data_IF_646128916770
#
_entry.id   IF_646128916770
#
_cell.length_a   1.000
_cell.length_b   1.000
_cell.length_c   1.000
_cell.angle_alpha   90.00
_cell.angle_beta   90.00
_cell.angle_gamma   90.00
#
_symmetry.space_group_name_H-M   'P 1'
#
loop_
_entity.id
_entity.type
_entity.pdbx_description
1 polymer ?
#
# COMPACT_ATOMS: atom_id res chain seq x y z
N UNK A 1 8.55 3.19 -74.73
CA UNK A 1 8.07 1.69 -73.71
C UNK A 1 8.44 1.56 -72.53
N UNK A 2 7.45 1.98 -71.52
CA UNK A 2 7.67 1.89 -70.07
C UNK A 2 6.49 1.17 -69.39
N UNK A 3 7.30 -0.32 -68.99
CA UNK A 3 6.31 -1.21 -67.98
C UNK A 3 5.84 -0.11 -66.82
N UNK A 4 4.66 -0.75 -66.89
CA UNK A 4 3.83 -0.60 -65.41
C UNK A 4 4.03 -1.72 -64.30
N UNK A 5 4.71 -1.13 -63.06
CA UNK A 5 4.00 -2.29 -61.97
C UNK A 5 4.38 -3.06 -61.32
N UNK A 6 6.12 -2.71 -61.10
CA UNK A 6 6.81 -3.64 -59.75
C UNK A 6 5.24 -3.73 -58.70
N UNK A 7 4.66 -4.65 -59.04
CA UNK A 7 3.78 -4.76 -57.65
C UNK A 7 4.47 -5.46 -56.90
N UNK A 8 5.22 -4.45 -55.76
CA UNK A 8 5.84 -5.38 -54.17
C UNK A 8 4.62 -5.30 -53.44
N UNK A 9 4.96 -7.04 -53.51
CA UNK A 9 4.20 -7.59 -52.68
C UNK A 9 5.12 -7.38 -50.90
N UNK A 10 4.30 -6.37 -50.20
CA UNK A 10 4.72 -5.91 -48.78
C UNK A 10 3.75 -6.61 -47.77
N UNK A 11 4.19 -8.64 -47.29
CA UNK A 11 3.47 -8.84 -46.06
C UNK A 11 3.97 -8.65 -45.11
N UNK A 12 3.49 -7.08 -44.06
CA UNK A 12 3.49 -6.91 -43.18
C UNK A 12 2.96 -7.52 -41.94
N UNK A 13 3.45 -7.91 -41.12
CA UNK A 13 2.84 -8.20 -39.44
C UNK A 13 2.93 -7.22 -38.41
N UNK A 14 1.48 -6.72 -38.27
CA UNK A 14 0.96 -5.51 -36.98
C UNK A 14 1.29 -6.50 -35.74
N UNK A 15 3.01 -6.50 -35.59
CA UNK A 15 2.85 -6.79 -34.26
C UNK A 15 2.92 -5.96 -33.14
N UNK A 16 2.64 -5.96 -32.16
CA UNK A 16 2.46 -4.24 -31.15
C UNK A 16 4.27 -4.53 -30.82
N UNK A 17 4.49 -3.48 -30.78
CA UNK A 17 6.32 -3.32 -30.26
C UNK A 17 6.20 -3.73 -29.34
N UNK A 18 7.35 -4.72 -28.44
CA UNK A 18 7.13 -5.50 -27.26
C UNK A 18 7.16 -4.11 -25.81
N UNK A 19 6.99 -3.12 -26.30
CA UNK A 19 7.39 -1.13 -25.39
C UNK A 19 5.86 -1.59 -24.93
N UNK A 20 4.66 -2.02 -26.05
CA UNK A 20 3.49 -1.28 -25.95
C UNK A 20 2.79 -2.78 -25.68
N UNK A 21 3.39 -4.12 -25.33
CA UNK A 21 2.76 -5.40 -24.53
C UNK A 21 2.59 -5.16 -23.15
N UNK A 22 1.67 -5.33 -22.58
CA UNK A 22 1.10 -5.49 -20.86
C UNK A 22 0.52 -6.88 -21.26
N UNK A 23 1.02 -7.81 -20.37
CA UNK A 23 0.73 -9.44 -19.24
C UNK A 23 0.02 -8.31 -18.85
N UNK A 24 -1.36 -8.64 -18.56
CA UNK A 24 -1.78 -8.77 -16.85
C UNK A 24 -2.09 -9.01 -16.21
N UNK A 25 -1.43 -9.54 -14.89
CA UNK A 25 -1.39 -10.18 -14.16
C UNK A 25 -2.08 -10.26 -12.63
N UNK A 26 -2.41 -11.26 -12.07
CA UNK A 26 -2.70 -11.27 -10.59
C UNK A 26 -2.20 -11.30 -9.55
N UNK A 27 -1.62 -10.14 -8.62
CA UNK A 27 -0.69 -10.43 -7.92
C UNK A 27 -0.69 -11.41 -6.48
N UNK A 28 -2.37 -11.75 -6.10
CA UNK A 28 -2.98 -12.49 -5.64
C UNK A 28 -3.61 -13.77 -5.96
N UNK A 29 -4.18 -15.19 -5.60
CA UNK A 29 -5.27 -15.85 -6.51
C UNK A 29 -6.61 -15.45 -5.47
N UNK A 30 -7.67 -15.69 -6.45
CA UNK A 30 -8.95 -15.09 -5.90
C UNK A 30 -9.71 -14.98 -7.35
N UNK A 31 -11.04 -15.21 -6.63
CA UNK A 31 -12.17 -15.54 -7.23
C UNK A 31 -12.37 -13.96 -8.53
N UNK A 32 -12.40 -14.27 -9.62
CA UNK A 32 -12.76 -13.11 -11.05
C UNK A 32 -14.35 -12.71 -10.58
N UNK A 33 -14.50 -11.48 -10.04
CA UNK A 33 -15.68 -11.27 -9.64
C UNK A 33 -16.42 -10.15 -10.51
N UNK A 34 -15.86 -9.49 -11.65
CA UNK A 34 -16.38 -8.73 -12.78
C UNK A 34 -14.97 -8.42 -13.45
N UNK A 35 -15.37 -8.74 -15.03
CA UNK A 35 -14.81 -8.76 -15.66
C UNK A 35 -15.55 -7.14 -16.86
N UNK A 36 -14.48 -6.42 -16.80
CA UNK A 36 -15.18 -4.93 -17.42
C UNK A 36 -15.22 -4.61 -19.13
N UNK A 37 -14.68 -5.44 -19.52
CA UNK A 37 -13.84 -5.58 -21.04
C UNK A 37 -14.02 -6.75 -21.69
N UNK A 38 -14.19 -6.24 -22.94
CA UNK A 38 -14.57 -7.31 -24.11
C UNK A 38 -13.38 -7.69 -24.59
N UNK A 39 -12.57 -8.74 -25.32
CA UNK A 39 -11.17 -8.73 -26.80
C UNK A 39 -11.13 -7.97 -27.38
N UNK A 40 -10.63 -7.19 -27.97
CA UNK A 40 -10.85 -6.01 -28.93
C UNK A 40 -10.79 -4.84 -28.75
N UNK A 41 -11.17 -4.76 -27.19
CA UNK A 41 -11.80 -3.20 -26.80
C UNK A 41 -10.79 -2.18 -26.18
N UNK A 42 -10.85 -1.03 -27.03
CA UNK A 42 -9.33 -0.56 -26.69
C UNK A 42 -9.54 0.74 -25.23
N UNK A 43 -8.76 -0.36 -24.03
CA UNK A 43 -8.67 0.36 -22.35
C UNK A 43 -7.14 1.15 -22.74
N UNK A 44 -7.34 2.14 -21.53
CA UNK A 44 -6.12 3.10 -21.23
C UNK A 44 -5.52 2.46 -20.02
N UNK A 45 -4.37 3.55 -20.14
CA UNK A 45 -3.47 2.87 -18.70
C UNK A 45 -4.08 3.00 -17.55
N UNK A 46 -4.13 2.07 -16.37
CA UNK A 46 -5.04 2.37 -15.12
C UNK A 46 -6.16 2.60 -15.34
N UNK A 47 -6.94 1.78 -16.23
CA UNK A 47 -8.50 1.26 -15.97
C UNK A 47 -8.52 0.12 -15.79
N UNK A 48 -9.64 0.33 -14.85
CA UNK A 48 -9.97 -1.22 -14.22
C UNK A 48 -10.33 -2.24 -14.94
N UNK A 49 -9.47 -3.24 -15.70
CA UNK A 49 -10.33 -4.41 -16.59
C UNK A 49 -11.12 -5.45 -15.89
N UNK A 50 -10.54 -5.88 -14.16
CA UNK A 50 -11.62 -6.49 -13.82
C UNK A 50 -11.50 -6.35 -12.12
N UNK A 51 -12.38 -7.25 -11.80
CA UNK A 51 -12.16 -7.23 -10.11
C UNK A 51 -12.00 -8.51 -9.85
N UNK A 52 -10.63 -8.51 -9.13
CA UNK A 52 -10.87 -10.19 -8.12
C UNK A 52 -11.04 -10.01 -6.69
N UNK A 53 -12.24 -10.81 -6.04
CA UNK A 53 -11.98 -11.18 -4.68
C UNK A 53 -11.32 -11.98 -4.25
N UNK A 54 -10.40 -12.03 -3.83
CA UNK A 54 -9.20 -13.04 -2.88
C UNK A 54 -9.85 -12.90 -1.36
N UNK A 55 -9.48 -14.14 -0.70
CA UNK A 55 -10.00 -15.07 0.19
C UNK A 55 -9.08 -14.36 1.33
N UNK A 56 -7.36 -14.38 0.74
CA UNK A 56 -5.91 -14.45 1.21
C UNK A 56 -6.41 -12.95 1.30
N UNK A 57 -6.44 -11.83 0.43
CA UNK A 57 -7.00 -10.37 0.63
C UNK A 57 -7.48 -10.01 2.32
N UNK A 58 -8.59 -10.95 2.09
CA UNK A 58 -9.03 -10.32 3.66
C UNK A 58 -8.68 -10.54 4.68
N UNK A 59 -7.89 -12.14 4.99
CA UNK A 59 -6.58 -12.17 6.00
C UNK A 59 -5.80 -11.25 5.74
N UNK A 60 -5.16 -10.68 4.94
CA UNK A 60 -4.22 -10.11 5.44
C UNK A 60 -4.41 -8.83 5.63
N UNK A 61 -5.88 -8.36 5.64
CA UNK A 61 -6.80 -7.04 5.87
C UNK A 61 -6.97 -7.33 7.37
N UNK A 62 -7.38 -8.18 8.09
CA UNK A 62 -7.80 -8.52 8.95
C UNK A 62 -6.69 -8.48 9.89
N UNK A 63 -5.56 -9.24 9.45
CA UNK A 63 -4.45 -8.73 10.39
C UNK A 63 -3.94 -7.71 10.40
N UNK A 64 -3.82 -7.02 9.53
CA UNK A 64 -3.42 -5.78 9.39
C UNK A 64 -3.97 -4.75 10.27
N UNK A 65 -5.49 -5.20 10.42
CA UNK A 65 -6.17 -4.03 11.53
C UNK A 65 -5.99 -4.65 12.62
N UNK A 66 -5.60 -6.01 12.90
CA UNK A 66 -5.05 -6.43 14.15
C UNK A 66 -3.93 -5.48 15.26
N UNK A 67 -2.50 -5.42 13.47
CA UNK A 67 -1.45 -5.18 13.82
C UNK A 67 -2.00 -3.31 14.47
N UNK A 68 -2.62 -2.58 13.08
CA UNK A 68 -3.24 -1.18 13.90
C UNK A 68 -3.59 -1.19 15.30
N UNK A 69 -4.38 -2.19 15.55
CA UNK A 69 -5.35 -2.17 16.90
C UNK A 69 -3.93 -2.08 18.09
N UNK A 70 -3.04 -3.37 18.12
CA UNK A 70 -2.05 -3.23 18.84
C UNK A 70 -1.21 -2.17 18.99
N UNK A 71 -0.81 -1.83 18.01
CA UNK A 71 0.28 -0.55 17.78
C UNK A 71 -0.30 0.53 18.54
N UNK A 72 -1.55 1.20 18.15
CA UNK A 72 -2.66 1.95 18.76
C UNK A 72 -2.48 1.86 20.66
N UNK A 73 -2.84 0.60 20.94
CA UNK A 73 -2.63 0.33 22.69
C UNK A 73 -1.52 0.43 23.08
N UNK A 74 -0.59 0.18 22.23
CA UNK A 74 1.38 -0.08 22.82
C UNK A 74 1.65 2.01 22.54
N UNK A 75 1.26 2.81 21.64
CA UNK A 75 1.55 3.62 21.71
C UNK A 75 0.74 4.50 22.83
N UNK A 76 -0.71 4.15 23.41
CA UNK A 76 -1.55 5.10 24.30
C UNK A 76 -0.61 4.57 25.70
N UNK A 77 -0.36 2.71 25.93
CA UNK A 77 0.41 2.56 27.56
C UNK A 77 1.98 3.52 26.97
N UNK A 78 2.65 3.52 26.23
CA UNK A 78 3.65 4.36 26.17
C UNK A 78 3.82 5.93 27.12
N UNK A 79 2.71 6.18 26.27
CA UNK A 79 2.54 7.81 26.28
C UNK A 79 1.82 7.96 28.15
N UNK A 80 0.84 6.72 28.35
CA UNK A 80 0.88 7.03 29.72
C UNK A 80 1.95 6.82 30.60
N UNK A 81 2.47 5.67 30.41
CA UNK A 81 3.87 5.92 30.86
C UNK A 81 4.90 6.71 30.99
N UNK A 82 4.85 7.76 29.76
CA UNK A 82 5.62 8.62 29.74
C UNK A 82 5.39 10.35 30.80
N UNK A 83 3.80 9.99 30.68
CA UNK A 83 3.07 11.32 31.47
C UNK A 83 3.69 10.39 33.45
N UNK A 84 3.09 9.44 33.51
CA UNK A 84 3.62 9.00 35.30
C UNK A 84 5.08 9.23 35.66
N UNK A 85 6.12 8.70 34.27
CA UNK A 85 7.70 8.99 34.67
C UNK A 85 8.18 10.60 34.67
N UNK A 86 7.49 11.10 34.19
CA UNK A 86 7.51 12.75 34.47
C UNK A 86 7.13 13.30 35.65
N UNK A 87 5.66 12.81 35.57
CA UNK A 87 5.16 13.62 37.17
C UNK A 87 5.73 12.82 38.63
N UNK A 88 6.13 11.37 38.46
CA UNK A 88 7.44 10.96 39.51
C UNK A 88 8.63 11.61 39.43
N UNK A 89 9.32 11.87 38.54
CA UNK A 89 10.56 12.25 38.62
C UNK A 89 10.29 14.20 39.03
N UNK A 90 9.15 15.16 38.42
CA UNK A 90 8.85 16.09 38.87
C UNK A 90 8.79 15.92 40.70
N UNK A 91 8.11 14.98 41.11
CA UNK A 91 8.10 14.83 42.73
C UNK A 91 8.94 14.75 43.46
N UNK A 92 10.14 13.63 42.78
CA UNK A 92 11.22 13.44 43.37
C UNK A 92 12.13 14.66 43.53
N UNK A 93 12.19 15.55 42.63
CA UNK A 93 13.21 17.42 42.42
C UNK A 93 12.67 17.74 43.87
N UNK A 94 10.96 17.83 43.84
CA UNK A 94 10.29 18.54 44.54
C UNK A 94 10.76 18.35 46.57
N UNK A 95 10.38 17.49 46.67
CA UNK A 95 11.39 16.33 48.12
C UNK A 95 12.73 16.93 48.32
N UNK A 96 13.49 16.56 47.27
CA UNK A 96 15.04 17.47 47.51
C UNK A 96 15.28 18.29 47.67
N UNK A 97 14.79 19.54 46.74
CA UNK A 97 14.54 21.19 47.17
C UNK A 97 13.91 21.43 48.43
N UNK A 98 12.50 20.78 48.68
CA UNK A 98 12.12 21.53 50.09
C UNK A 98 12.77 20.62 51.54
N UNK A 99 13.96 19.22 51.24
CA UNK A 99 14.71 19.19 52.07
C UNK A 99 15.60 19.84 52.56
N UNK A 100 16.27 20.07 51.45
CA UNK A 100 17.20 21.30 51.38
C UNK A 100 17.30 22.67 51.80
N UNK A 101 15.59 22.97 51.67
CA UNK A 101 15.30 24.20 52.06
C UNK A 101 15.06 24.24 53.51
N UNK A 102 14.38 23.11 54.22
CA UNK A 102 14.23 23.09 55.88
C UNK A 102 15.31 22.83 56.28
N UNK A 103 16.42 22.07 55.61
CA UNK A 103 17.53 22.14 56.43
C UNK A 103 18.79 24.00 56.24
N UNK A 104 18.17 24.57 55.70
CA UNK A 104 19.09 25.79 55.69
C UNK A 104 17.96 27.07 56.36
N UNK A 105 17.44 26.47 57.62
CA UNK A 105 16.69 27.24 58.58
C UNK A 105 17.25 26.91 60.08
#
# INVERSE_FOLDING_TARGET
>A
MKNLSDAINASGYTKLPPQNQADVTSTMGGIVKTIKVIEGQYVKQGQSLATIQSLEYNKIRLEKSKLKESLQSAQANKQFLDVEYNRQKKSSQRRTSMQKRHFRK
#
